data_IF_972343027970
#
_entry.id   IF_972343027970
#
_cell.length_a   1.000
_cell.length_b   1.000
_cell.length_c   1.000
_cell.angle_alpha   90.00
_cell.angle_beta   90.00
_cell.angle_gamma   90.00
#
_symmetry.space_group_name_H-M   'P 1'
#
loop_
_entity.id
_entity.type
_entity.pdbx_description
1 polymer ?
#
# COMPACT_ATOMS: atom_id res chain seq x y z
N UNK A 1 2.92 -10.95 8.27
CA UNK A 1 3.90 -11.86 7.62
C UNK A 1 3.34 -10.69 5.94
N UNK A 2 4.59 -10.02 5.80
CA UNK A 2 4.36 -9.34 4.43
C UNK A 2 4.00 -9.80 3.51
N UNK A 3 4.30 -11.56 3.03
CA UNK A 3 4.30 -12.05 1.78
C UNK A 3 3.97 -13.40 2.46
N UNK A 4 2.54 -13.98 3.37
CA UNK A 4 2.42 -14.85 3.43
C UNK A 4 2.39 -16.39 2.74
N UNK A 5 2.36 -15.71 1.34
CA UNK A 5 2.48 -17.40 0.92
C UNK A 5 4.12 -17.37 0.11
N UNK A 6 4.89 -16.95 0.52
CA UNK A 6 6.45 -17.11 0.33
C UNK A 6 6.29 -16.87 -1.15
N UNK A 7 5.94 -15.99 -1.91
CA UNK A 7 5.83 -15.84 -3.12
C UNK A 7 6.91 -14.89 -4.04
N UNK A 8 7.96 -13.84 -2.78
CA UNK A 8 8.64 -13.47 -3.03
C UNK A 8 10.27 -12.76 -2.53
N UNK A 9 11.15 -12.93 -3.46
CA UNK A 9 12.67 -13.17 -3.10
C UNK A 9 12.28 -12.15 -1.92
N UNK A 10 13.73 -12.63 -1.33
CA UNK A 10 13.92 -11.68 0.33
C UNK A 10 14.04 -9.92 -0.22
N UNK A 11 14.63 -8.80 -1.18
CA UNK A 11 15.08 -8.49 -2.08
C UNK A 11 13.45 -7.45 -2.21
N UNK A 12 12.49 -8.33 -2.67
CA UNK A 12 11.18 -7.54 -2.85
C UNK A 12 10.58 -7.49 -1.96
N UNK A 13 10.58 -9.05 -0.84
CA UNK A 13 10.09 -8.25 0.36
C UNK A 13 10.33 -7.05 1.62
N UNK A 14 11.98 -6.97 1.34
CA UNK A 14 12.44 -5.88 1.80
C UNK A 14 11.97 -4.37 1.03
N UNK A 15 11.64 -4.59 0.06
CA UNK A 15 11.10 -3.42 -1.10
C UNK A 15 9.76 -3.24 -0.64
N UNK A 16 9.12 -4.07 -0.40
CA UNK A 16 7.53 -4.02 0.66
C UNK A 16 7.70 -3.06 1.88
N UNK A 17 8.84 -3.82 2.71
CA UNK A 17 9.01 -3.50 4.04
C UNK A 17 9.61 -1.76 3.65
N UNK A 18 10.46 -1.34 2.82
CA UNK A 18 10.70 -0.10 2.55
C UNK A 18 9.35 1.10 2.25
N UNK A 19 8.46 0.47 1.43
CA UNK A 19 7.02 1.29 1.21
C UNK A 19 6.55 1.87 2.54
N UNK A 20 6.33 0.75 3.51
CA UNK A 20 5.82 0.48 4.82
C UNK A 20 6.44 2.09 5.56
N UNK A 21 7.24 1.82 5.83
CA UNK A 21 8.82 2.50 6.60
C UNK A 21 8.64 3.41 5.85
N UNK A 22 8.34 3.62 5.04
CA UNK A 22 8.74 4.95 3.73
C UNK A 22 7.18 6.14 3.70
N UNK A 23 6.47 5.01 4.24
CA UNK A 23 5.04 5.63 4.21
C UNK A 23 4.71 6.43 6.06
N UNK A 24 5.37 5.93 6.63
CA UNK A 24 5.61 6.01 7.98
C UNK A 24 6.45 7.15 8.37
N UNK A 25 7.44 7.35 7.34
CA UNK A 25 8.28 8.50 7.61
C UNK A 25 7.23 9.75 7.06
N UNK A 26 6.94 9.63 5.93
CA UNK A 26 5.88 10.52 5.03
C UNK A 26 4.83 11.50 5.76
N UNK A 27 4.43 10.39 6.60
CA UNK A 27 3.02 10.35 7.85
C UNK A 27 3.48 11.63 8.62
N UNK A 28 4.66 11.48 8.90
CA UNK A 28 5.71 12.48 10.24
C UNK A 28 5.63 14.14 9.49
N UNK A 29 5.93 13.90 7.99
CA UNK A 29 6.29 15.39 7.80
C UNK A 29 4.54 15.83 7.07
N UNK A 30 3.35 14.95 6.57
CA UNK A 30 2.48 15.74 6.29
C UNK A 30 1.25 15.58 7.42
N UNK A 31 1.83 15.48 8.77
CA UNK A 31 0.73 14.93 9.62
C UNK A 31 -0.13 16.03 9.85
N UNK A 32 -0.15 17.35 9.62
CA UNK A 32 -0.84 17.98 9.95
C UNK A 32 -2.48 18.54 8.66
N UNK A 33 -1.83 17.94 7.74
CA UNK A 33 -2.77 17.59 6.71
C UNK A 33 -3.53 16.47 6.68
N UNK A 34 -2.98 15.30 7.05
CA UNK A 34 -3.68 14.29 7.23
C UNK A 34 -4.75 14.62 8.77
N UNK A 35 -4.44 14.82 9.92
CA UNK A 35 -5.32 15.53 11.05
C UNK A 35 -6.27 16.17 10.25
N UNK A 36 -6.20 17.39 9.34
CA UNK A 36 -7.29 17.88 9.10
C UNK A 36 -8.07 17.26 7.85
N UNK A 37 -8.05 16.23 7.42
CA UNK A 37 -8.09 15.55 6.37
C UNK A 37 -8.11 16.03 4.95
N UNK A 38 -7.31 16.81 4.56
CA UNK A 38 -6.55 17.91 3.57
C UNK A 38 -6.42 16.83 2.39
N UNK A 39 -5.81 15.57 2.42
CA UNK A 39 -4.95 14.80 2.42
C UNK A 39 -4.82 13.20 2.45
N UNK A 40 -4.95 11.98 2.03
CA UNK A 40 -4.61 10.80 2.55
C UNK A 40 -3.35 10.46 1.84
N UNK A 41 -2.82 8.91 2.59
CA UNK A 41 -1.54 8.49 2.27
C UNK A 41 -1.85 6.96 2.15
N UNK A 42 -0.88 6.65 1.17
CA UNK A 42 -1.30 5.38 0.10
C UNK A 42 0.29 4.99 -0.17
N UNK A 43 -0.14 3.47 0.31
CA UNK A 43 1.90 3.00 0.32
C UNK A 43 1.25 1.56 -1.20
N UNK A 44 2.13 2.27 -2.61
CA UNK A 44 2.07 1.26 -3.64
C UNK A 44 3.07 1.01 -3.60
N UNK A 45 3.23 -0.67 -4.30
CA UNK A 45 3.96 -1.33 -5.10
C UNK A 45 4.32 -1.61 -5.99
N UNK A 46 5.10 -1.53 -6.70
CA UNK A 46 5.11 -2.26 -7.96
C UNK A 46 6.08 -3.59 -8.62
N UNK A 47 5.41 -4.38 -8.73
CA UNK A 47 6.38 -5.88 -9.00
C UNK A 47 6.69 -5.85 -11.16
N UNK A 48 7.92 -5.86 -11.06
CA UNK A 48 8.40 -5.85 -12.11
C UNK A 48 8.52 -6.92 -12.98
N UNK A 49 8.28 -8.51 -12.91
CA UNK A 49 8.19 -9.84 -13.71
C UNK A 49 6.65 -9.72 -14.06
N UNK A 50 5.88 -9.27 -13.35
CA UNK A 50 4.73 -9.16 -14.23
C UNK A 50 3.95 -8.08 -14.68
N UNK A 51 4.49 -7.19 -14.18
CA UNK A 51 4.02 -5.45 -14.20
C UNK A 51 3.17 -4.94 -13.09
N UNK A 52 3.13 -5.97 -12.07
CA UNK A 52 1.61 -6.00 -11.15
C UNK A 52 1.84 -4.46 -10.49
N UNK A 53 0.60 -4.18 -10.20
CA UNK A 53 0.35 -2.95 -8.73
C UNK A 53 0.24 -3.29 -7.99
N UNK A 54 0.26 -3.21 -6.67
CA UNK A 54 -0.06 -3.76 -5.57
C UNK A 54 0.02 -2.57 -4.79
N UNK A 55 -1.03 -2.53 -3.99
CA UNK A 55 -1.67 -1.01 -2.70
C UNK A 55 -1.52 -2.01 -1.35
N UNK A 56 -0.97 -1.29 -0.53
CA UNK A 56 -1.17 -2.00 0.84
C UNK A 56 -2.47 -1.46 1.76
N UNK A 57 -2.99 -2.47 1.99
CA UNK A 57 -4.26 -2.99 2.07
C UNK A 57 -4.37 -2.74 4.53
N UNK A 58 -4.72 -1.68 4.60
CA UNK A 58 -4.57 -1.92 6.08
C UNK A 58 -5.54 -2.88 7.16
N UNK A 59 -6.63 -3.16 6.54
CA UNK A 59 -7.91 -3.82 6.64
C UNK A 59 -7.22 -5.39 6.77
N UNK A 60 -6.54 -5.47 5.42
CA UNK A 60 -5.94 -6.95 5.44
C UNK A 60 -4.50 -6.98 5.80
N UNK A 61 -3.78 -6.12 6.06
CA UNK A 61 -2.41 -5.78 6.91
C UNK A 61 -1.19 -6.48 5.80
N UNK A 62 -1.61 -6.24 4.38
CA UNK A 62 -0.78 -6.69 3.08
C UNK A 62 -1.04 -6.10 1.81
N UNK A 63 -0.08 -6.43 1.16
CA UNK A 63 -0.34 -5.85 0.01
C UNK A 63 -1.16 -6.42 -1.05
N UNK A 64 -2.03 -5.71 -2.04
CA UNK A 64 -3.22 -6.66 -2.44
C UNK A 64 -2.96 -6.13 -3.91
N UNK A 65 -2.82 -7.01 -4.70
CA UNK A 65 -2.07 -6.80 -6.15
C UNK A 65 -3.72 -6.49 -6.78
N UNK A 66 -3.60 -5.06 -7.50
CA UNK A 66 -4.76 -3.94 -8.07
C UNK A 66 -5.32 -5.07 -9.89
N UNK A 67 -6.11 -5.56 -10.16
CA UNK A 67 -6.42 -5.64 -11.20
C UNK A 67 -8.04 -5.50 -11.77
N UNK A 68 -8.54 -5.92 -12.44
CA UNK A 68 -9.89 -5.47 -13.48
C UNK A 68 -11.11 -5.95 -12.87
N UNK A 69 -11.23 -7.34 -11.65
CA UNK A 69 -11.84 -8.02 -10.97
C UNK A 69 -12.27 -7.29 -9.88
N UNK A 70 -10.71 -6.22 -9.16
CA UNK A 70 -10.92 -6.14 -7.50
C UNK A 70 -10.90 -4.37 -7.78
N UNK A 71 -10.80 -3.91 -8.65
CA UNK A 71 -10.17 -2.11 -8.75
C UNK A 71 -11.37 -1.54 -8.44
N UNK A 72 -12.77 -1.67 -8.33
CA UNK A 72 -14.03 -1.10 -7.89
C UNK A 72 -13.72 -1.09 -6.32
N UNK A 73 -13.75 -2.23 -6.04
CA UNK A 73 -13.47 -2.57 -4.49
C UNK A 73 -12.42 -1.67 -4.20
N UNK A 74 -11.27 -1.67 -4.60
CA UNK A 74 -9.92 -0.88 -3.98
C UNK A 74 -10.30 0.52 -3.58
N UNK A 75 -11.24 1.12 -5.44
CA UNK A 75 -11.39 2.76 -5.20
C UNK A 75 -12.60 2.93 -4.59
N UNK A 76 -13.10 1.92 -4.03
CA UNK A 76 -14.24 2.32 -2.87
C UNK A 76 -13.58 2.00 -1.48
N UNK A 77 -12.61 1.70 -1.56
CA UNK A 77 -11.95 1.12 -0.60
C UNK A 77 -10.91 2.98 -0.13
N UNK A 78 -10.43 3.18 -1.01
CA UNK A 78 -9.89 4.44 -1.46
C UNK A 78 -10.02 5.82 -0.62
N UNK A 79 -11.60 5.73 -1.60
CA UNK A 79 -12.54 6.94 -1.28
C UNK A 79 -12.77 7.17 -0.40
N UNK A 80 -12.97 5.88 1.10
CA UNK A 80 -13.78 5.79 1.86
C UNK A 80 -12.26 5.62 2.97
N UNK A 81 -10.96 5.68 2.58
CA UNK A 81 -9.85 5.23 3.27
C UNK A 81 -9.85 6.87 4.53
N UNK A 82 -9.30 6.44 5.93
CA UNK A 82 -8.87 7.67 6.91
C UNK A 82 -7.88 7.49 7.82
N UNK A 83 -7.05 8.23 7.23
CA UNK A 83 -5.84 7.91 7.71
C UNK A 83 -5.91 8.11 9.62
#
# INVERSE_FOLDING_TARGET
LIDPEDKYNDKDKLSQINTLQQLGNAATYIAGALRRRETDLHGMWFELENADMYLFSRSRKRFIVINEENFEEIVHDVRNWRA
#
